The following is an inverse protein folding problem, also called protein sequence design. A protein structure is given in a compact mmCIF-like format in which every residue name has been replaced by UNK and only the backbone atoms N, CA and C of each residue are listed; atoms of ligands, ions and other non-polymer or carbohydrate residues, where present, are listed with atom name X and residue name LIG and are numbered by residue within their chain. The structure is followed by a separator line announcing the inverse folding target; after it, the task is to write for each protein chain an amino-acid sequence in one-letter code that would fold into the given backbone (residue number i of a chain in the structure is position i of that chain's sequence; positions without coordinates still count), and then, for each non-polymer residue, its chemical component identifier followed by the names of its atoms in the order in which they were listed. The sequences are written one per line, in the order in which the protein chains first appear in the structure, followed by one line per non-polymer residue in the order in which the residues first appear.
data_IF_756641383482
#
_entry.id   IF_756641383482
#
_cell.length_a   1.000
_cell.length_b   1.000
_cell.length_c   1.000
_cell.angle_alpha   90.00
_cell.angle_beta   90.00
_cell.angle_gamma   90.00
#
_symmetry.space_group_name_H-M   'P 1'
#
loop_
_entity.id
_entity.type
_entity.pdbx_description
1 polymer ?
#
# COMPACT_ATOMS: atom_id res chain seq x y z
N UNK A 1 -44.36 50.99 -6.54
CA UNK A 1 -43.42 50.90 -7.13
C UNK A 1 -41.93 50.42 -6.34
N UNK A 2 -42.03 51.15 -5.23
CA UNK A 2 -40.63 50.83 -4.62
C UNK A 2 -40.38 49.61 -4.02
N UNK A 3 -41.69 48.53 -3.39
CA UNK A 3 -41.48 47.48 -2.62
C UNK A 3 -41.47 46.12 -3.92
N UNK A 4 -42.00 46.36 -5.69
CA UNK A 4 -41.73 44.76 -5.97
C UNK A 4 -40.19 45.08 -6.39
N UNK A 5 -39.42 46.50 -6.83
CA UNK A 5 -38.38 46.29 -7.15
C UNK A 5 -37.01 45.90 -5.88
N UNK A 6 -37.56 45.73 -4.53
CA UNK A 6 -36.97 45.01 -3.45
C UNK A 6 -37.06 44.06 -2.97
N UNK A 7 -38.13 43.10 -4.25
CA UNK A 7 -38.37 41.81 -3.99
C UNK A 7 -37.40 41.22 -5.14
N UNK A 8 -37.53 41.80 -6.01
CA UNK A 8 -36.81 41.34 -7.68
C UNK A 8 -35.16 40.70 -7.28
N UNK A 9 -34.48 42.19 -6.48
CA UNK A 9 -33.03 42.01 -6.30
C UNK A 9 -32.91 41.06 -4.39
N UNK A 10 -33.79 40.75 -4.00
CA UNK A 10 -33.33 39.87 -3.26
C UNK A 10 -33.30 38.58 -3.80
N UNK A 11 -34.29 37.89 -4.74
CA UNK A 11 -34.13 37.19 -5.15
C UNK A 11 -33.51 35.97 -6.09
N UNK A 12 -32.72 37.32 -6.72
CA UNK A 12 -31.68 37.48 -7.47
C UNK A 12 -30.05 37.39 -6.93
N UNK A 13 -29.88 37.78 -5.65
CA UNK A 13 -29.20 37.41 -5.12
C UNK A 13 -28.92 35.97 -4.41
N UNK A 14 -29.86 35.41 -3.52
CA UNK A 14 -30.40 34.08 -3.61
C UNK A 14 -30.07 33.09 -4.34
N UNK A 15 -30.45 33.42 -6.29
CA UNK A 15 -30.19 32.35 -7.02
C UNK A 15 -28.91 32.82 -7.29
N UNK A 16 -27.40 33.35 -7.12
CA UNK A 16 -26.76 34.01 -7.11
C UNK A 16 -25.87 33.10 -6.30
N UNK A 17 -26.49 32.82 -4.81
CA UNK A 17 -25.23 33.09 -3.49
C UNK A 17 -25.59 30.88 -3.90
N UNK A 18 -26.74 30.02 -4.24
CA UNK A 18 -26.78 28.89 -5.00
C UNK A 18 -26.02 28.15 -5.66
N UNK A 19 -25.31 29.16 -6.69
CA UNK A 19 -24.16 28.81 -7.87
C UNK A 19 -23.13 28.85 -7.02
N UNK A 20 -22.70 29.52 -6.18
CA UNK A 20 -21.47 30.07 -5.75
C UNK A 20 -20.73 29.52 -4.35
N UNK A 21 -21.85 28.18 -3.89
CA UNK A 21 -21.52 26.48 -2.98
C UNK A 21 -21.90 26.15 -3.78
N UNK A 22 -21.54 24.98 -4.34
CA UNK A 22 -19.92 24.52 -3.30
C UNK A 22 -19.11 24.07 -4.54
N UNK A 23 -18.22 24.22 -5.33
CA UNK A 23 -16.93 23.37 -5.84
C UNK A 23 -16.41 23.30 -4.57
N UNK A 24 -16.92 22.73 -3.40
CA UNK A 24 -15.98 21.74 -2.25
C UNK A 24 -15.56 20.74 -3.06
N UNK A 25 -13.83 21.15 -3.17
CA UNK A 25 -13.13 20.03 -3.20
C UNK A 25 -13.48 18.87 -2.77
N UNK A 26 -13.86 17.98 -3.07
CA UNK A 26 -14.89 16.59 -2.49
C UNK A 26 -13.53 16.00 -2.34
N UNK A 27 -12.94 15.45 -1.34
CA UNK A 27 -11.98 14.83 -0.81
C UNK A 27 -12.26 13.13 -0.44
N UNK A 28 -13.18 13.02 -1.46
CA UNK A 28 -14.10 11.85 -1.10
C UNK A 28 -13.10 10.87 -0.79
N UNK A 29 -12.37 10.26 -1.67
CA UNK A 29 -11.64 9.38 -1.20
C UNK A 29 -10.49 9.85 0.30
N UNK A 30 -10.39 11.12 0.60
CA UNK A 30 -9.78 11.31 1.79
C UNK A 30 -10.36 10.48 2.69
N UNK A 31 -9.43 10.29 4.02
CA UNK A 31 -9.83 9.45 5.06
C UNK A 31 -9.12 7.91 5.55
N UNK A 32 -9.69 7.26 6.24
CA UNK A 32 -8.68 5.77 6.74
C UNK A 32 -10.47 5.27 6.41
N UNK A 33 -9.81 4.19 5.93
CA UNK A 33 -10.18 2.70 5.49
C UNK A 33 -9.37 1.17 6.35
N UNK A 34 -10.99 0.46 6.89
CA UNK A 34 -10.33 -0.69 7.14
C UNK A 34 -10.81 -1.93 6.61
N UNK A 35 -9.60 -2.93 6.40
CA UNK A 35 -10.06 -4.05 5.96
C UNK A 35 -11.41 -5.26 6.58
N UNK A 36 -12.18 -6.12 5.74
CA UNK A 36 -13.41 -6.93 6.41
C UNK A 36 -12.99 -7.34 7.80
N UNK A 37 -11.76 -7.75 7.78
CA UNK A 37 -10.73 -8.42 9.05
C UNK A 37 -10.26 -7.36 9.65
N UNK A 38 -10.53 -6.57 10.19
CA UNK A 38 -9.78 -5.15 10.80
C UNK A 38 -8.36 -5.38 10.80
N UNK A 39 -7.55 -6.14 9.79
CA UNK A 39 -6.43 -6.45 10.33
C UNK A 39 -5.27 -5.05 9.93
N UNK A 40 -5.86 -4.59 8.53
CA UNK A 40 -4.82 -3.57 7.98
C UNK A 40 -5.96 -2.07 7.93
N UNK A 41 -4.91 -1.20 7.90
CA UNK A 41 -5.48 0.12 8.11
C UNK A 41 -5.10 0.81 6.25
N UNK A 42 -6.10 1.26 5.67
CA UNK A 42 -5.47 1.62 4.60
C UNK A 42 -5.40 3.35 4.44
N UNK A 43 -5.09 4.03 4.84
CA UNK A 43 -5.18 5.88 4.82
C UNK A 43 -4.47 6.52 3.84
N UNK A 44 -5.43 7.65 2.83
CA UNK A 44 -5.89 8.37 2.21
C UNK A 44 -5.51 9.45 2.64
N UNK A 45 -3.92 10.13 2.14
CA UNK A 45 -4.32 11.67 2.53
C UNK A 45 -4.47 12.91 2.01
N UNK A 46 -4.93 14.36 1.93
CA UNK A 46 -5.31 15.11 1.43
C UNK A 46 -4.73 15.48 0.05
N UNK A 47 -3.18 15.15 0.32
CA UNK A 47 -2.62 14.94 -1.56
C UNK A 47 -2.87 14.21 -2.01
N UNK A 48 -3.46 13.03 -1.92
CA UNK A 48 -3.33 11.68 -2.81
C UNK A 48 -2.54 10.59 -2.30
N UNK A 49 -1.64 10.63 -1.36
CA UNK A 49 -0.88 9.67 -0.65
C UNK A 49 -1.80 8.58 -0.32
N UNK A 50 -1.76 7.16 -0.96
CA UNK A 50 -2.48 6.43 0.11
C UNK A 50 -1.32 5.21 0.57
N UNK A 51 -1.91 5.11 1.97
CA UNK A 51 -0.85 3.79 2.66
C UNK A 51 -1.41 2.93 3.64
N UNK A 52 -0.85 1.66 3.31
CA UNK A 52 -1.25 0.98 3.96
C UNK A 52 -0.40 0.42 5.12
N UNK A 53 -1.08 -0.31 6.33
CA UNK A 53 -0.22 -0.54 7.50
C UNK A 53 -1.21 -1.38 8.24
N UNK A 54 -0.31 -2.46 9.07
CA UNK A 54 -1.25 -3.39 9.84
C UNK A 54 -1.69 -2.23 11.13
N UNK A 55 -3.32 -2.54 11.61
CA UNK A 55 -4.10 -2.27 12.76
C UNK A 55 -3.43 -2.20 14.03
N UNK A 56 -2.81 -3.31 14.05
CA UNK A 56 -1.94 -3.49 15.16
C UNK A 56 -0.63 -3.91 14.54
N UNK A 57 0.22 -3.06 15.23
CA UNK A 57 2.06 -3.28 14.69
C UNK A 57 2.64 -4.52 15.69
N UNK A 58 1.89 -4.75 16.52
CA UNK A 58 2.16 -6.37 17.33
C UNK A 58 1.58 -7.57 16.82
N UNK A 59 0.68 -7.93 15.98
CA UNK A 59 0.16 -8.72 15.37
C UNK A 59 1.52 -9.81 14.48
N UNK A 60 1.10 -11.12 15.32
CA UNK A 60 1.87 -12.05 14.85
C UNK A 60 1.49 -12.06 12.97
N UNK A 61 2.67 -12.13 12.42
CA UNK A 61 2.52 -12.21 10.81
C UNK A 61 2.37 -13.59 10.35
N UNK A 62 2.64 -14.40 10.99
CA UNK A 62 2.78 -16.41 10.99
C UNK A 62 1.17 -16.62 10.87
N UNK A 63 0.07 -15.72 11.11
CA UNK A 63 -1.26 -16.09 11.38
C UNK A 63 -1.99 -14.49 10.53
N UNK A 64 -0.82 -14.13 9.55
CA UNK A 64 -1.40 -13.50 8.24
C UNK A 64 -1.92 -14.51 7.14
N UNK A 65 -2.53 -14.18 5.92
CA UNK A 65 -2.39 -15.05 4.94
C UNK A 65 -0.96 -14.38 4.29
N UNK A 66 -0.98 -15.30 3.39
CA UNK A 66 0.20 -14.95 2.10
C UNK A 66 -0.12 -13.30 1.40
N UNK A 67 -1.22 -13.67 1.08
CA UNK A 67 -1.85 -12.54 0.38
C UNK A 67 -1.79 -11.18 1.03
N UNK A 68 -1.79 -11.32 2.37
CA UNK A 68 -2.02 -10.40 3.53
C UNK A 68 -0.39 -9.56 3.82
N UNK A 69 0.55 -11.05 3.89
CA UNK A 69 1.78 -10.23 4.20
C UNK A 69 2.49 -9.67 3.10
N UNK A 70 2.10 -9.82 1.81
CA UNK A 70 2.41 -9.29 0.30
C UNK A 70 1.78 -7.59 0.46
N UNK A 71 0.59 -7.29 1.35
CA UNK A 71 0.58 -5.70 1.48
C UNK A 71 1.29 -5.31 2.56
N UNK A 72 1.74 -5.88 3.29
CA UNK A 72 3.09 -4.85 4.74
C UNK A 72 4.08 -5.12 4.46
N UNK A 73 4.58 -6.12 3.96
CA UNK A 73 6.04 -6.45 3.63
C UNK A 73 6.90 -5.34 2.57
N UNK A 74 7.50 -4.32 3.36
CA UNK A 74 8.17 -3.53 1.93
C UNK A 74 8.68 -4.44 1.17
N UNK A 75 8.30 -4.93 -0.26
CA UNK A 75 8.59 -5.42 -1.10
C UNK A 75 10.35 -5.00 -1.48
N UNK A 76 10.71 -4.39 -0.69
CA UNK A 76 11.90 -4.09 -1.07
C UNK A 76 12.78 -3.91 0.30
N UNK A 77 14.07 -5.00 0.35
CA UNK A 77 15.46 -4.28 0.32
C UNK A 77 16.34 -6.12 0.02
N UNK A 78 17.23 -5.34 -0.73
CA UNK A 78 18.26 -6.66 -0.85
C UNK A 78 18.82 -6.83 0.15
N UNK A 79 18.69 -6.84 1.61
CA UNK A 79 18.56 -6.70 3.14
C UNK A 79 18.12 -8.35 2.94
N UNK A 80 18.12 -9.53 3.51
CA UNK A 80 17.79 -10.54 3.49
C UNK A 80 17.11 -10.38 5.52
N UNK A 81 16.29 -10.42 6.15
CA UNK A 81 16.15 -10.50 7.16
C UNK A 81 16.61 -11.25 8.02
N UNK A 82 17.66 -11.32 9.17
CA UNK A 82 18.09 -12.48 10.25
C UNK A 82 17.14 -13.04 10.64
N UNK A 83 15.88 -12.25 11.32
CA UNK A 83 15.14 -12.42 12.46
C UNK A 83 13.66 -11.85 11.50
N UNK A 84 12.68 -12.75 11.39
CA UNK A 84 11.99 -12.35 11.09
C UNK A 84 10.71 -11.46 12.30
N UNK A 85 11.71 -10.44 12.40
CA UNK A 85 10.80 -9.10 13.66
C UNK A 85 10.36 -8.05 12.69
N UNK A 86 9.50 -7.95 12.42
CA UNK A 86 9.27 -6.56 12.16
C UNK A 86 9.52 -5.41 12.70
N UNK A 87 10.81 -5.38 13.07
CA UNK A 87 11.65 -4.36 14.16
C UNK A 87 12.43 -3.69 12.67
N UNK A 88 12.03 -4.36 11.78
CA UNK A 88 12.58 -3.45 10.56
C UNK A 88 11.60 -2.63 10.43
N UNK A 89 10.62 -1.59 10.78
CA UNK A 89 10.47 -0.91 10.67
C UNK A 89 10.86 0.39 9.59
N UNK A 90 11.03 -0.25 8.17
CA UNK A 90 10.95 0.71 7.11
C UNK A 90 9.69 1.97 7.24
N UNK A 91 9.87 2.85 7.66
CA UNK A 91 8.93 4.11 7.58
C UNK A 91 8.41 4.47 6.54
N UNK A 92 8.59 3.67 5.54
CA UNK A 92 7.90 3.17 4.34
C UNK A 92 6.83 2.09 4.20
N UNK A 93 5.93 2.56 4.67
CA UNK A 93 4.50 1.32 4.09
C UNK A 93 4.10 1.86 2.71
N UNK A 94 3.31 0.50 2.22
CA UNK A 94 3.63 0.37 0.79
C UNK A 94 2.37 1.51 0.26
N UNK A 95 3.45 3.14 -0.05
CA UNK A 95 2.71 4.20 -0.48
C UNK A 95 2.44 4.60 -1.60
N UNK A 96 1.04 4.77 -1.97
CA UNK A 96 1.05 5.04 -3.86
C UNK A 96 0.58 6.43 -3.86
N UNK A 97 0.54 7.28 -4.90
CA UNK A 97 0.26 8.69 -5.03
C UNK A 97 -0.78 7.56 -5.98
N UNK A 98 -2.39 8.30 -6.11
CA UNK A 98 -3.56 8.11 -6.52
C UNK A 98 -3.71 9.91 -7.21
N UNK A 99 -3.62 9.85 -8.32
CA UNK A 99 -3.77 10.53 -9.28
C UNK A 99 -4.43 10.64 -10.58
N UNK A 100 -5.49 11.43 -10.79
CA UNK A 100 -5.71 12.80 -9.95
C UNK A 100 -6.97 11.71 -8.63
N UNK A 101 -6.25 12.39 -7.59
CA UNK A 101 -6.90 12.24 -6.39
C UNK A 101 -8.41 12.81 -6.03
N UNK A 102 -8.59 13.90 -6.63
CA UNK A 102 -9.81 14.68 -6.08
C UNK A 102 -11.12 14.14 -7.23
N UNK A 103 -11.96 13.34 -6.40
CA UNK A 103 -13.03 13.20 -7.46
C UNK A 103 -14.28 13.56 -7.15
N UNK A 104 -15.19 14.11 -7.89
CA UNK A 104 -16.71 15.17 -7.78
C UNK A 104 -17.02 13.53 -7.24
N UNK A 105 -18.66 14.54 -6.48
CA UNK A 105 -19.33 13.71 -6.33
C UNK A 105 -20.21 12.48 -7.04
N UNK A 106 -19.66 13.03 -8.28
CA UNK A 106 -20.51 12.30 -9.57
C UNK A 106 -19.83 11.14 -10.70
N UNK A 107 -18.56 10.91 -9.59
CA UNK A 107 -18.20 9.56 -9.70
C UNK A 107 -18.68 8.14 -9.07
N UNK A 108 -19.04 7.58 -9.37
CA UNK A 108 -19.74 6.33 -8.43
C UNK A 108 -18.63 5.17 -8.46
N UNK A 109 -17.45 5.45 -9.13
CA UNK A 109 -16.41 4.57 -9.14
C UNK A 109 -15.26 4.82 -9.81
N UNK A 110 -13.83 4.84 -9.51
CA UNK A 110 -12.39 5.27 -9.77
C UNK A 110 -11.46 4.02 -9.09
N UNK A 111 -11.11 3.49 -10.27
CA UNK A 111 -9.60 2.60 -10.81
C UNK A 111 -8.03 3.57 -10.83
N UNK A 112 -7.15 3.07 -9.92
CA UNK A 112 -5.89 3.69 -10.15
C UNK A 112 -5.03 2.43 -10.20
N UNK A 113 -4.03 2.37 -11.61
CA UNK A 113 -3.23 1.28 -11.42
C UNK A 113 -1.67 2.24 -10.97
N UNK A 114 -0.95 1.75 -10.06
CA UNK A 114 0.44 2.06 -9.86
C UNK A 114 1.61 0.99 -10.07
N UNK A 115 2.40 1.04 -10.56
CA UNK A 115 3.79 0.36 -10.84
C UNK A 115 4.54 0.98 -9.80
N UNK A 116 5.39 0.16 -8.83
CA UNK A 116 6.59 0.04 -7.81
C UNK A 116 7.50 -0.97 -8.82
N UNK A 117 8.34 -0.45 -9.11
CA UNK A 117 10.27 -1.47 -9.16
C UNK A 117 10.63 -1.97 -8.21
N UNK A 118 10.69 -3.31 -8.36
CA UNK A 118 11.32 -4.11 -6.94
C UNK A 118 12.15 -4.73 -8.06
N UNK A 119 13.45 -5.19 -6.45
CA UNK A 119 14.29 -5.59 -6.96
C UNK A 119 13.70 -7.74 -7.34
N UNK A 120 14.43 -7.84 -8.78
CA UNK A 120 13.55 -9.65 -8.96
C UNK A 120 14.87 -10.02 -9.23
N UNK A 121 16.20 -9.82 -9.57
CA UNK A 121 17.69 -10.34 -8.99
C UNK A 121 18.52 -9.78 -7.67
N UNK A 122 19.58 -10.75 -7.17
CA UNK A 122 20.43 -10.30 -6.44
C UNK A 122 21.53 -11.11 -6.41
N UNK A 123 22.70 -9.72 -6.76
CA UNK A 123 24.09 -10.81 -6.33
C UNK A 123 24.56 -10.62 -5.36
N UNK A 124 25.04 -11.69 -4.46
CA UNK A 124 25.96 -11.68 -3.34
C UNK A 124 27.69 -11.40 -3.48
N UNK A 125 28.64 -10.87 -3.12
CA UNK A 125 29.57 -10.64 -2.81
C UNK A 125 30.22 -11.61 -1.99
N UNK A 126 30.72 -12.40 -2.92
CA UNK A 126 31.53 -13.68 -2.54
C UNK A 126 32.44 -13.69 -1.20
N UNK A 127 33.12 -12.87 -1.19
CA UNK A 127 34.16 -11.79 -0.24
C UNK A 127 33.69 -11.58 0.84
N UNK A 128 32.27 -10.35 0.40
CA UNK A 128 31.62 -10.00 1.88
C UNK A 128 30.15 -9.81 1.78
N UNK A 129 29.51 -11.44 2.54
CA UNK A 129 28.23 -11.86 1.95
C UNK A 129 26.99 -10.79 2.87
N UNK A 130 27.47 -9.64 3.35
CA UNK A 130 26.72 -8.91 3.75
C UNK A 130 26.75 -7.34 2.71
N UNK A 131 27.67 -7.83 1.46
CA UNK A 131 27.09 -6.83 0.45
C UNK A 131 26.64 -7.28 -0.67
N UNK A 132 25.46 -7.15 -0.84
CA UNK A 132 24.29 -7.63 -1.97
C UNK A 132 23.95 -6.18 -2.58
N UNK A 133 23.74 -6.61 -4.21
CA UNK A 133 23.07 -5.75 -4.79
C UNK A 133 21.97 -6.04 -6.21
N UNK A 134 20.93 -5.63 -6.31
CA UNK A 134 20.13 -6.07 -6.82
C UNK A 134 20.24 -5.81 -8.40
N UNK A 135 20.92 -7.20 -9.00
CA UNK A 135 20.70 -6.82 -10.78
C UNK A 135 19.95 -6.85 -11.84
N UNK A 136 18.88 -6.90 -10.83
CA UNK A 136 17.71 -6.76 -12.15
C UNK A 136 16.04 -5.98 -11.10
N UNK A 137 15.11 -5.23 -11.49
CA UNK A 137 14.15 -4.92 -11.55
C UNK A 137 12.88 -5.01 -12.09
N UNK A 138 11.69 -5.98 -11.44
CA UNK A 138 10.36 -6.05 -11.73
C UNK A 138 9.41 -5.05 -11.13
N UNK A 139 8.30 -4.96 -12.17
CA UNK A 139 6.83 -4.02 -11.29
C UNK A 139 6.16 -4.99 -11.00
N UNK A 140 6.37 -4.72 -9.89
CA UNK A 140 4.72 -4.48 -9.31
C UNK A 140 3.96 -4.21 -8.91
N UNK A 141 2.81 -4.61 -9.35
CA UNK A 141 1.20 -3.48 -9.89
C UNK A 141 0.39 -3.48 -8.49
N UNK A 142 0.36 -2.59 -8.56
CA UNK A 142 -0.99 -2.10 -7.10
C UNK A 142 -2.53 -1.56 -8.10
N UNK A 143 -3.23 -1.71 -7.70
CA UNK A 143 -4.52 -1.64 -8.77
C UNK A 143 -5.62 -1.17 -7.66
N UNK A 144 -6.09 -0.15 -7.21
CA UNK A 144 -6.87 0.18 -6.52
C UNK A 144 -8.38 0.95 -7.25
N UNK A 145 -9.54 0.18 -6.55
CA UNK A 145 -10.86 0.26 -7.50
C UNK A 145 -11.43 0.66 -6.42
N UNK A 146 -12.04 1.99 -6.13
CA UNK A 146 -13.15 2.82 -4.90
C UNK A 146 -14.00 2.64 -5.81
N UNK A 147 -15.12 2.41 -5.30
CA UNK A 147 -16.12 2.69 -5.08
C UNK A 147 -17.09 3.33 -4.47
N UNK A 148 -18.26 4.06 -4.44
CA UNK A 148 -18.93 4.81 -3.28
C UNK A 148 -21.05 4.18 -3.38
N UNK A 149 -21.29 3.98 -2.75
CA UNK A 149 -22.53 3.17 -2.51
C UNK A 149 -22.96 4.08 -1.47
N UNK A 150 -24.16 5.15 -1.86
CA UNK A 150 -24.67 6.25 -0.97
C UNK A 150 -23.09 7.07 -0.35
N UNK A 151 -23.20 6.78 1.16
CA UNK A 151 -22.07 7.37 2.30
C UNK A 151 -20.97 6.49 2.57
N UNK A 152 -21.28 5.22 1.96
CA UNK A 152 -20.06 4.37 2.02
C UNK A 152 -18.77 4.29 0.58
N UNK A 153 -17.97 4.49 1.13
CA UNK A 153 -16.53 4.28 0.27
C UNK A 153 -15.98 2.80 0.31
N UNK A 154 -15.60 2.40 -0.44
CA UNK A 154 -15.24 0.78 -0.78
C UNK A 154 -13.93 0.97 -1.37
N UNK A 155 -12.42 0.21 -0.96
CA UNK A 155 -11.55 0.39 -1.90
C UNK A 155 -11.29 -1.13 -2.20
N UNK A 156 -11.41 -1.59 -3.31
CA UNK A 156 -10.76 -3.17 -3.62
C UNK A 156 -9.51 -2.75 -3.95
N UNK A 157 -8.17 -3.46 -3.54
CA UNK A 157 -7.20 -3.36 -3.86
C UNK A 157 -6.48 -4.79 -4.31
N UNK A 158 -5.47 -4.72 -5.53
CA UNK A 158 -4.82 -6.17 -5.92
C UNK A 158 -3.71 -5.33 -5.95
N UNK A 159 -3.18 -5.94 -5.59
CA UNK A 159 -1.12 -6.50 -5.68
C UNK A 159 -1.16 -7.76 -6.44
N UNK A 160 0.17 -7.38 -7.61
CA UNK A 160 0.11 -8.58 -8.64
C UNK A 160 1.57 -8.35 -8.35
N UNK A 161 2.42 -9.82 -7.99
CA UNK A 161 3.97 -9.26 -7.72
C UNK A 161 4.06 -10.69 -8.74
N UNK A 162 5.43 -10.09 -9.53
CA UNK A 162 6.10 -11.05 -10.51
C UNK A 162 6.72 -11.96 -9.89
N UNK A 163 7.10 -13.72 -10.24
CA UNK A 163 7.23 -14.44 -9.88
C UNK A 163 8.76 -14.36 -9.43
N UNK A 164 10.01 -13.54 -10.02
CA UNK A 164 11.54 -13.34 -9.93
C UNK A 164 11.45 -12.53 -8.55
N UNK A 165 10.28 -11.62 -8.22
CA UNK A 165 10.25 -10.61 -7.34
C UNK A 165 9.95 -11.03 -6.10
N UNK A 166 8.93 -12.43 -6.25
CA UNK A 166 8.29 -12.99 -5.08
C UNK A 166 9.34 -14.07 -4.92
N UNK A 167 10.19 -14.83 -5.55
CA UNK A 167 11.51 -15.69 -5.42
C UNK A 167 12.24 -15.09 -4.43
N UNK A 168 12.91 -13.72 -4.23
CA UNK A 168 13.56 -13.12 -3.48
C UNK A 168 12.84 -12.42 -2.60
N UNK A 169 11.77 -12.56 -2.24
CA UNK A 169 11.07 -11.67 -0.82
C UNK A 169 11.09 -13.14 0.09
N UNK A 170 11.00 -14.58 -0.83
CA UNK A 170 10.52 -15.48 0.08
C UNK A 170 11.96 -16.08 0.16
N UNK A 171 13.09 -15.64 0.15
CA UNK A 171 14.39 -16.27 0.80
C UNK A 171 14.77 -14.90 1.74
N UNK A 172 15.65 -15.72 2.58
CA UNK A 172 16.66 -15.40 3.64
C UNK A 172 18.25 -15.79 3.84
N UNK A 173 19.52 -15.06 4.54
CA UNK A 173 20.32 -15.31 4.72
C UNK A 173 20.49 -15.67 6.10
N UNK A 174 21.37 -16.97 5.83
CA UNK A 174 21.29 -17.79 6.82
C UNK A 174 22.84 -18.07 7.07
N UNK A 175 23.36 -18.23 8.40
CA UNK A 175 24.55 -17.84 8.56
C UNK A 175 24.75 -18.65 10.18
N UNK A 176 25.70 -20.02 9.56
CA UNK A 176 25.97 -21.08 10.48
C UNK A 176 27.25 -20.56 11.23
N UNK A 177 27.04 -20.98 12.53
CA UNK A 177 28.49 -20.59 12.97
C UNK A 177 28.81 -22.45 13.63
N UNK A 178 30.34 -22.35 12.94
CA UNK A 178 30.95 -23.61 13.31
C UNK A 178 31.97 -23.61 14.40
N UNK A 179 31.49 -24.22 15.28
CA UNK A 179 32.32 -24.70 16.67
C UNK A 179 33.73 -24.61 16.38
N UNK A 180 33.85 -25.26 15.69
CA UNK A 180 35.43 -25.49 15.64
C UNK A 180 36.23 -24.97 14.11
N UNK A 181 36.84 -24.15 14.54
CA UNK A 181 37.58 -22.89 13.75
C UNK A 181 37.49 -22.04 12.60
N UNK A 182 36.45 -20.92 12.93
CA UNK A 182 36.13 -19.51 13.00
C UNK A 182 35.38 -19.38 11.39
N UNK A 183 35.31 -20.77 10.56
CA UNK A 183 34.90 -20.26 9.30
C UNK A 183 33.66 -19.51 9.32
N UNK A 184 32.59 -18.54 8.78
CA UNK A 184 31.31 -18.27 8.93
C UNK A 184 30.78 -19.13 7.90
N UNK A 185 30.03 -19.61 7.68
CA UNK A 185 29.20 -19.79 6.24
C UNK A 185 28.10 -18.85 5.81
N UNK A 186 28.01 -18.44 4.67
CA UNK A 186 26.67 -17.68 4.81
C UNK A 186 26.38 -18.51 3.75
N UNK A 187 25.02 -19.44 4.05
CA UNK A 187 23.52 -20.01 2.63
C UNK A 187 22.53 -18.76 2.54
N UNK A 188 21.95 -19.13 1.77
CA UNK A 188 20.49 -18.89 1.25
C UNK A 188 19.96 -20.00 1.53
N UNK A 189 18.75 -19.42 1.99
CA UNK A 189 17.50 -20.50 2.68
C UNK A 189 16.15 -19.61 1.55
N UNK A 190 15.34 -20.67 1.98
CA UNK A 190 13.48 -20.57 1.56
C UNK A 190 13.07 -19.80 2.94
N UNK A 191 12.32 -19.42 3.05
CA UNK A 191 10.99 -18.90 4.17
C UNK A 191 9.93 -20.38 4.55
N UNK A 192 10.37 -21.03 5.70
CA UNK A 192 8.92 -21.46 6.30
C UNK A 192 7.90 -20.98 5.68
N UNK A 193 6.74 -22.58 5.61
CA UNK A 193 5.63 -22.43 5.15
C UNK A 193 5.00 -21.44 6.20
N UNK A 194 4.05 -20.41 5.97
CA UNK A 194 3.39 -19.36 6.93
C UNK A 194 3.93 -17.71 6.95
N UNK A 195 5.11 -17.64 6.49
CA UNK A 195 6.20 -16.65 6.30
C UNK A 195 6.34 -16.29 4.65
N UNK A 196 6.06 -17.20 4.09
CA UNK A 196 6.32 -17.06 2.50
C UNK A 196 5.23 -15.92 1.99
N UNK A 197 5.61 -14.90 1.21
CA UNK A 197 4.50 -14.18 0.69
C UNK A 197 3.99 -14.92 -0.92
N UNK A 198 2.79 -14.70 -1.62
CA UNK A 198 2.08 -15.35 -2.70
C UNK A 198 2.42 -13.97 -3.77
N UNK A 199 1.99 -14.92 -4.91
CA UNK A 199 1.91 -13.86 -6.23
C UNK A 199 1.43 -12.37 -6.23
N UNK A 200 0.47 -12.26 -4.84
CA UNK A 200 0.00 -10.92 -5.15
C UNK A 200 -2.05 -11.51 -5.00
N UNK A 201 -2.39 -10.85 -4.86
CA UNK A 201 -3.96 -11.42 -4.69
C UNK A 201 -4.83 -9.39 -3.93
N UNK A 202 -6.04 -9.99 -3.66
CA UNK A 202 -6.66 -8.65 -3.31
C UNK A 202 -7.41 -8.64 -1.50
N UNK A 203 -7.60 -7.55 -1.23
CA UNK A 203 -8.19 -6.91 -0.04
C UNK A 203 -9.06 -5.72 -0.03
N UNK A 204 -10.29 -5.97 0.61
CA UNK A 204 -11.06 -5.11 0.10
C UNK A 204 -11.10 -4.37 2.01
N UNK A 205 -11.33 -2.61 1.53
CA UNK A 205 -11.08 -1.98 2.67
C UNK A 205 -12.51 -0.87 2.20
N UNK A 206 -12.85 -0.65 3.34
CA UNK A 206 -14.06 -0.20 3.93
C UNK A 206 -13.58 1.68 5.00
N UNK A 207 -14.57 2.84 4.61
CA UNK A 207 -14.20 4.08 4.92
C UNK A 207 -15.22 3.82 6.57
#
# INVERSE_FOLDING_TARGET
MKKILKLTLVLSIFAVLTISCSKIKTYGLVGTYKSDDGKFIMTVSQDGNASIELANSSEDVTKLTATQRAFIKSLTTHNYDYSDSLNGYSSGGNSFTLEPWDLTEEKAAQTFEVKVKKASGINFDSANPYNSTANAYEDVTYKAEFTKDKETYTCKLTISIPENVKNINNKYKHTDYSTSGGAQTTTIKDKSAGHQIDNGGEMTFKK
#
